data_IF_851501036841
#
_entry.id   IF_851501036841
#
_cell.length_a   1.000
_cell.length_b   1.000
_cell.length_c   1.000
_cell.angle_alpha   90.00
_cell.angle_beta   90.00
_cell.angle_gamma   90.00
#
_symmetry.space_group_name_H-M   'P 1'
#
loop_
_entity.id
_entity.type
_entity.pdbx_description
1 polymer ?
#
# COMPACT_ATOMS: atom_id res chain seq x y z
N UNK A 1 26.91 -27.10 24.81
CA UNK A 1 27.38 -26.03 23.61
C UNK A 1 25.95 -25.49 23.04
N UNK A 2 25.08 -23.79 23.05
CA UNK A 2 23.91 -23.58 23.03
C UNK A 2 24.48 -23.50 21.37
N UNK A 3 23.02 -24.18 20.72
CA UNK A 3 22.51 -24.23 19.23
C UNK A 3 22.47 -23.05 18.95
N UNK A 4 23.20 -21.61 18.51
CA UNK A 4 22.27 -20.57 17.83
C UNK A 4 21.47 -21.28 16.62
N UNK A 5 20.31 -21.11 17.32
CA UNK A 5 19.22 -20.83 16.05
C UNK A 5 19.51 -19.54 15.57
N UNK A 6 19.91 -19.60 14.56
CA UNK A 6 19.74 -18.63 13.03
C UNK A 6 18.33 -18.18 12.98
N UNK A 7 18.14 -17.13 13.72
CA UNK A 7 16.63 -16.34 13.12
C UNK A 7 16.79 -15.56 12.26
N UNK A 8 16.09 -16.70 11.13
CA UNK A 8 16.37 -15.62 9.51
C UNK A 8 15.26 -14.97 9.51
N UNK A 9 16.66 -13.67 8.99
CA UNK A 9 16.51 -12.73 8.98
C UNK A 9 15.08 -12.33 8.32
N UNK A 10 13.97 -11.85 8.65
CA UNK A 10 12.64 -11.04 8.37
C UNK A 10 12.94 -10.40 6.94
N UNK A 11 12.47 -10.85 5.93
CA UNK A 11 13.17 -10.22 4.66
C UNK A 11 11.43 -9.61 4.05
N UNK A 12 11.38 -8.70 3.38
CA UNK A 12 10.49 -8.38 2.31
C UNK A 12 9.39 -9.29 1.46
N UNK A 13 10.08 -10.28 1.39
CA UNK A 13 9.44 -11.53 1.14
C UNK A 13 8.56 -12.03 1.89
N UNK A 14 8.67 -12.42 3.02
CA UNK A 14 8.08 -12.69 3.83
C UNK A 14 7.17 -11.75 4.69
N UNK A 15 7.14 -10.59 4.49
CA UNK A 15 6.61 -9.97 5.24
C UNK A 15 5.61 -9.68 3.74
N UNK A 16 5.42 -9.30 2.84
CA UNK A 16 4.73 -9.48 1.23
C UNK A 16 3.83 -10.80 1.77
N UNK A 17 4.54 -11.89 1.81
CA UNK A 17 3.49 -13.01 2.03
C UNK A 17 2.47 -12.59 3.05
N UNK A 18 2.75 -12.42 4.20
CA UNK A 18 1.97 -12.45 5.43
C UNK A 18 1.03 -10.92 5.07
N UNK A 19 1.24 -10.00 4.62
CA UNK A 19 0.16 -9.06 4.45
C UNK A 19 -0.44 -9.13 3.23
N UNK A 20 -0.01 -9.90 2.25
CA UNK A 20 -1.15 -10.74 1.09
C UNK A 20 -2.20 -11.66 1.64
N UNK A 21 -1.60 -12.60 2.60
CA UNK A 21 -2.80 -13.14 3.43
C UNK A 21 -4.11 -12.35 4.23
N UNK A 22 -2.67 -11.58 4.55
CA UNK A 22 -4.47 -10.78 5.48
C UNK A 22 -5.07 -10.13 4.45
N UNK A 23 -4.73 -9.41 3.65
CA UNK A 23 -5.23 -8.77 2.29
C UNK A 23 -6.69 -9.82 2.00
N UNK A 24 -6.04 -10.54 1.49
CA UNK A 24 -6.93 -11.70 0.75
C UNK A 24 -7.92 -11.79 1.41
N UNK A 25 -7.93 -12.09 3.04
CA UNK A 25 -9.13 -12.24 4.04
C UNK A 25 -10.29 -11.15 3.88
N UNK A 26 -9.34 -9.47 3.77
CA UNK A 26 -10.21 -8.88 3.80
C UNK A 26 -10.77 -8.39 3.11
N UNK A 27 -10.67 -8.82 1.54
CA UNK A 27 -10.64 -8.44 0.46
C UNK A 27 -11.83 -9.06 0.13
N UNK A 28 -11.68 -10.66 0.79
CA UNK A 28 -13.09 -11.79 0.31
C UNK A 28 -14.07 -11.50 1.47
N UNK A 29 -14.24 -10.48 2.56
CA UNK A 29 -14.89 -9.92 2.92
C UNK A 29 -15.47 -8.71 3.32
N UNK A 30 -15.35 -8.37 0.98
CA UNK A 30 -15.77 -7.07 0.61
C UNK A 30 -14.99 -5.85 1.23
N UNK A 31 -13.96 -5.91 2.23
CA UNK A 31 -13.04 -4.62 3.05
C UNK A 31 -11.92 -3.98 1.97
N UNK A 32 -12.02 -3.38 2.23
CA UNK A 32 -10.63 -2.36 1.57
C UNK A 32 -10.01 -2.01 2.91
N UNK A 33 -8.89 -2.10 3.15
CA UNK A 33 -8.07 -1.59 4.17
C UNK A 33 -7.78 -0.30 4.19
N UNK A 34 -7.56 0.50 3.11
CA UNK A 34 -7.97 1.87 2.67
C UNK A 34 -6.31 2.72 3.27
N UNK A 35 -5.74 2.22 4.72
CA UNK A 35 -4.78 2.48 5.06
C UNK A 35 -3.36 1.66 5.79
N UNK A 36 -3.10 1.47 4.86
CA UNK A 36 -2.02 0.27 4.51
C UNK A 36 -0.76 0.94 4.41
N UNK A 37 0.08 0.85 5.43
CA UNK A 37 1.38 1.86 5.57
C UNK A 37 2.54 0.95 6.56
N UNK A 38 3.82 1.26 6.52
CA UNK A 38 4.75 0.25 7.24
C UNK A 38 3.56 0.72 9.02
N UNK A 39 3.09 1.47 9.15
CA UNK A 39 2.81 1.81 10.90
C UNK A 39 2.14 1.07 11.10
N UNK A 40 1.34 0.33 10.15
CA UNK A 40 -0.03 -0.63 10.35
C UNK A 40 0.25 -1.43 9.86
N UNK A 41 1.54 -2.28 9.80
CA UNK A 41 2.52 -3.71 9.93
C UNK A 41 2.85 -3.68 10.96
N UNK A 42 2.74 -4.40 12.10
CA UNK A 42 3.13 -4.78 13.88
C UNK A 42 3.81 -5.95 13.23
N UNK A 43 5.52 -5.85 13.87
CA UNK A 43 6.29 -7.12 14.03
C UNK A 43 5.32 -8.02 15.11
N UNK A 44 5.04 -8.61 15.72
CA UNK A 44 4.23 -10.05 16.77
C UNK A 44 5.99 -10.69 17.29
N UNK A 45 6.83 -11.21 16.01
CA UNK A 45 7.63 -11.94 16.59
C UNK A 45 8.82 -11.50 15.69
N UNK A 46 9.75 -11.20 16.17
CA UNK A 46 11.29 -10.54 15.23
C UNK A 46 11.77 -12.25 14.53
N UNK A 47 12.11 -12.93 16.28
CA UNK A 47 12.84 -14.77 15.92
C UNK A 47 12.04 -15.33 14.62
N UNK A 48 10.74 -15.23 14.63
CA UNK A 48 9.68 -16.20 13.43
C UNK A 48 8.93 -15.15 12.21
N UNK A 49 9.75 -14.45 12.49
CA UNK A 49 9.05 -13.43 11.32
C UNK A 49 7.77 -12.94 10.91
N UNK A 50 7.06 -12.96 12.55
CA UNK A 50 5.50 -12.98 12.21
C UNK A 50 5.26 -11.09 12.24
N UNK A 51 4.60 -11.26 10.98
CA UNK A 51 3.82 -9.55 11.00
C UNK A 51 2.43 -9.44 11.30
N UNK A 52 1.58 -8.39 11.59
CA UNK A 52 0.06 -8.36 11.46
C UNK A 52 -0.24 -7.00 11.41
N UNK A 53 -0.91 -7.33 10.55
CA UNK A 53 -1.58 -5.94 9.25
C UNK A 53 -2.67 -5.64 10.63
N UNK A 54 -2.31 -3.90 11.18
CA UNK A 54 -3.49 -3.71 11.98
C UNK A 54 -4.29 -2.58 11.62
N UNK A 55 -4.98 -1.74 11.97
CA UNK A 55 -5.86 -0.31 12.29
C UNK A 55 -7.21 -0.44 11.49
N UNK A 56 -7.94 -1.08 11.35
CA UNK A 56 -9.33 -1.03 10.13
C UNK A 56 -10.06 0.29 10.57
N UNK A 57 -9.64 1.08 11.39
CA UNK A 57 -10.42 2.35 11.64
C UNK A 57 -10.71 3.26 10.56
N UNK A 58 -10.08 2.76 9.29
CA UNK A 58 -10.29 3.83 8.07
C UNK A 58 -11.11 2.91 6.64
N UNK A 59 -10.73 1.52 7.50
CA UNK A 59 -11.52 0.04 6.25
C UNK A 59 -12.53 0.86 6.10
N UNK A 60 -13.74 0.37 5.00
CA UNK A 60 -14.49 0.40 4.03
C UNK A 60 -15.22 -0.81 3.64
N UNK A 61 -16.14 -1.23 3.46
CA UNK A 61 -17.02 -2.20 2.36
C UNK A 61 -16.56 -1.62 0.89
N UNK A 62 -16.46 -2.30 0.12
CA UNK A 62 -16.64 -2.28 -1.39
C UNK A 62 -18.00 -1.46 -2.19
N UNK A 63 -18.93 -1.84 -1.48
CA UNK A 63 -20.05 -1.69 -1.58
C UNK A 63 -20.58 -0.25 -1.08
N UNK A 64 -19.61 0.24 0.07
CA UNK A 64 -20.05 1.44 0.89
C UNK A 64 -19.96 2.86 -0.20
N UNK A 65 -20.81 3.99 0.08
CA UNK A 65 -20.17 5.23 -0.82
C UNK A 65 -18.42 5.56 -0.84
N UNK A 66 -17.63 5.10 -1.09
CA UNK A 66 -16.28 5.20 -0.82
C UNK A 66 -15.89 6.88 -0.97
N UNK A 67 -15.14 7.14 0.07
CA UNK A 67 -14.48 8.16 0.33
C UNK A 67 -13.24 8.99 -1.10
N UNK A 68 -13.53 10.19 -1.69
CA UNK A 68 -12.51 10.29 -2.33
C UNK A 68 -11.19 10.78 -1.62
N UNK A 69 -11.18 10.69 -0.79
CA UNK A 69 -9.71 11.17 0.28
C UNK A 69 -9.49 10.01 1.32
N UNK A 70 -9.00 8.79 0.99
CA UNK A 70 -8.24 7.36 1.74
C UNK A 70 -6.72 7.66 1.25
N UNK A 71 -6.07 6.75 2.11
CA UNK A 71 -4.86 6.37 2.36
C UNK A 71 -3.94 7.23 2.49
N UNK A 72 -2.76 7.25 3.21
CA UNK A 72 -1.94 8.03 3.69
C UNK A 72 -0.94 8.29 2.19
N UNK A 73 -0.65 9.90 2.47
CA UNK A 73 -0.33 10.43 1.08
C UNK A 73 0.91 9.32 -0.03
N UNK A 74 2.28 9.55 1.14
CA UNK A 74 3.10 8.54 -0.06
C UNK A 74 2.76 6.84 -0.41
N UNK A 75 1.52 6.29 0.22
CA UNK A 75 0.85 4.87 -0.13
C UNK A 75 0.10 4.87 -1.04
N UNK A 76 -0.55 6.06 -1.58
CA UNK A 76 -2.29 6.64 -2.24
C UNK A 76 -2.06 5.90 -3.27
N UNK A 77 -3.09 5.35 -3.41
CA UNK A 77 -2.92 4.46 -5.31
C UNK A 77 -3.34 5.72 -6.47
N UNK A 78 -2.78 5.67 -7.40
CA UNK A 78 -2.93 6.82 -8.73
C UNK A 78 -4.57 7.28 -8.62
N UNK A 79 -5.30 6.05 -8.57
CA UNK A 79 -6.84 6.39 -9.20
C UNK A 79 -7.68 6.90 -8.04
N UNK A 80 -6.73 6.87 -6.74
CA UNK A 80 -7.73 7.65 -5.69
C UNK A 80 -6.45 9.43 -6.04
N UNK A 81 -5.90 9.43 -6.67
CA UNK A 81 -4.69 10.58 -6.18
C UNK A 81 -5.44 11.64 -7.24
N UNK A 82 -6.21 11.20 -8.57
CA UNK A 82 -6.83 11.46 -9.78
C UNK A 82 -8.22 11.84 -9.22
N UNK A 83 -8.68 10.97 -8.47
CA UNK A 83 -10.07 11.06 -7.88
C UNK A 83 -11.31 9.94 -8.52
N UNK A 84 -10.66 8.94 -9.29
CA UNK A 84 -11.21 7.71 -10.19
C UNK A 84 -11.67 6.95 -9.18
N UNK A 85 -12.93 6.15 -9.62
CA UNK A 85 -13.14 4.90 -9.64
C UNK A 85 -12.18 3.92 -8.84
N UNK A 86 -11.89 3.66 -7.37
CA UNK A 86 -11.19 2.49 -6.97
C UNK A 86 -11.84 1.23 -6.45
N UNK A 87 -10.76 0.32 -6.31
CA UNK A 87 -11.79 -0.80 -5.48
C UNK A 87 -10.51 -0.99 -4.22
N UNK A 88 -10.27 -2.70 -3.91
CA UNK A 88 -9.77 -3.30 -2.81
C UNK A 88 -8.13 -3.49 -3.49
N UNK A 89 -7.59 -2.95 -4.99
CA UNK A 89 -6.38 -3.00 -5.55
C UNK A 89 -5.79 -1.75 -5.06
N UNK A 90 -6.27 -0.96 -4.39
CA UNK A 90 -5.48 0.22 -4.36
C UNK A 90 -4.70 -0.12 -2.66
N UNK A 91 -4.88 -1.11 -1.76
CA UNK A 91 -4.13 -1.74 -0.89
C UNK A 91 -2.75 -2.61 -1.89
N UNK A 92 -3.44 -3.22 -2.87
CA UNK A 92 -2.24 -3.41 -3.06
C UNK A 92 -0.67 -2.61 -3.92
N UNK A 93 -1.68 -1.70 -3.93
CA UNK A 93 -0.23 -0.51 -4.56
C UNK A 93 0.08 0.01 -2.90
N UNK A 94 -0.45 0.11 -2.34
CA UNK A 94 0.49 0.31 -0.95
C UNK A 94 1.18 -0.23 0.08
N UNK A 95 1.03 -1.80 -0.85
CA UNK A 95 1.95 -2.84 -0.15
C UNK A 95 3.29 -2.65 -1.16
N UNK A 96 2.64 -2.62 -2.73
CA UNK A 96 3.91 -2.42 -3.57
C UNK A 96 5.14 -1.09 -3.17
N UNK A 97 4.32 -0.06 -2.45
CA UNK A 97 5.14 1.40 -2.01
C UNK A 97 5.88 0.78 -1.22
N UNK A 98 5.11 -0.08 0.11
CA UNK A 98 6.00 -0.32 1.80
C UNK A 98 7.49 -1.38 0.94
N UNK A 99 6.60 -2.29 -0.24
CA UNK A 99 7.62 -2.94 -0.16
C UNK A 99 9.06 -2.70 -0.82
N UNK A 100 8.88 -1.42 -1.48
CA UNK A 100 10.30 -0.72 -1.80
C UNK A 100 10.46 -0.19 -1.39
N UNK A 101 9.98 0.07 -0.46
CA UNK A 101 10.66 1.00 1.60
C UNK A 101 11.11 -0.09 2.04
N UNK A 102 11.48 -1.47 2.01
CA UNK A 102 11.16 -2.14 2.69
C UNK A 102 12.95 -2.76 1.74
N UNK A 103 12.96 -2.65 1.15
CA UNK A 103 13.82 -2.82 -0.26
C UNK A 103 15.34 -2.01 -0.01
N UNK A 104 14.76 -0.77 -0.02
CA UNK A 104 15.76 0.21 -0.13
C UNK A 104 15.88 1.23 0.76
N UNK A 105 15.06 1.01 2.36
CA UNK A 105 15.25 2.30 3.32
C UNK A 105 14.62 3.23 2.95
N UNK A 106 13.92 3.85 1.88
CA UNK A 106 13.47 4.78 1.44
C UNK A 106 11.95 5.16 0.94
N UNK A 107 11.29 6.12 1.61
CA UNK A 107 9.98 6.25 1.05
C UNK A 107 9.98 6.30 -0.23
N UNK A 108 9.11 5.77 -1.32
CA UNK A 108 9.38 5.53 -3.05
C UNK A 108 8.48 7.17 -3.44
N UNK A 109 7.32 7.30 -2.82
CA UNK A 109 6.75 8.37 -3.36
C UNK A 109 6.90 9.55 -2.55
N UNK A 110 7.33 10.39 -1.92
CA UNK A 110 8.06 11.21 -1.18
C UNK A 110 6.58 12.60 -1.12
N UNK A 111 5.94 13.04 0.06
CA UNK A 111 5.41 13.91 -0.13
C UNK A 111 5.81 15.39 -0.61
N UNK A 112 5.91 15.36 -2.07
CA UNK A 112 5.97 17.01 -2.40
C UNK A 112 4.43 17.62 -2.60
N UNK A 113 4.67 17.93 -3.97
CA UNK A 113 3.32 18.85 -4.73
C UNK A 113 2.86 17.23 -5.29
N UNK A 114 1.33 17.50 -5.95
CA UNK A 114 0.64 16.52 -7.07
C UNK A 114 1.10 16.29 -7.56
N UNK A 115 2.10 18.05 -8.72
CA UNK A 115 2.48 17.75 -9.83
C UNK A 115 3.71 16.76 -9.60
N UNK A 116 4.66 17.08 -8.73
CA UNK A 116 5.83 15.94 -8.23
C UNK A 116 5.76 14.56 -8.00
N UNK A 117 4.63 14.69 -7.31
CA UNK A 117 4.09 12.66 -7.21
C UNK A 117 3.92 12.35 -9.07
N UNK A 118 2.71 12.85 -9.72
CA UNK A 118 2.30 12.64 -10.96
C UNK A 118 3.26 12.84 -11.71
N UNK A 119 4.82 13.08 -11.78
CA UNK A 119 5.57 13.17 -12.37
C UNK A 119 7.21 12.06 -12.14
N UNK A 120 7.06 11.96 -10.76
CA UNK A 120 7.75 10.16 -10.11
C UNK A 120 7.23 9.30 -10.30
N UNK A 121 5.54 9.30 -10.25
CA UNK A 121 4.66 7.96 -10.79
C UNK A 121 5.01 7.47 -12.83
N UNK A 122 4.97 8.99 -12.94
CA UNK A 122 5.22 8.52 -14.84
C UNK A 122 6.65 8.41 -15.22
N UNK A 123 7.62 9.00 -13.89
CA UNK A 123 8.99 8.34 -14.41
C UNK A 123 9.41 6.72 -13.72
N UNK A 124 8.72 6.54 -13.10
CA UNK A 124 9.19 4.99 -12.48
C UNK A 124 8.09 3.92 -13.34
N UNK A 125 6.64 4.06 -13.47
CA UNK A 125 5.66 3.37 -14.38
C UNK A 125 5.84 3.80 -15.89
N UNK A 126 6.12 4.14 -15.95
CA UNK A 126 5.81 5.00 -17.48
C UNK A 126 4.42 6.46 -16.97
N UNK A 127 4.48 6.79 -18.94
CA UNK A 127 3.02 7.58 -18.66
C UNK A 127 1.38 6.97 -18.21
N UNK A 128 1.09 7.56 -17.59
CA UNK A 128 0.12 7.29 -17.43
C UNK A 128 -1.22 6.61 -18.89
N UNK A 129 -1.94 5.41 -18.06
CA UNK A 129 -2.66 5.45 -19.13
C UNK A 129 -4.39 6.52 -19.04
N UNK A 130 -4.03 6.80 -21.12
CA UNK A 130 -4.74 7.93 -21.14
C UNK A 130 -6.25 7.78 -20.75
N UNK A 131 -7.23 6.74 -20.36
CA UNK A 131 -8.28 6.71 -19.44
C UNK A 131 -8.48 7.46 -18.35
N UNK A 132 -7.35 7.29 -17.15
CA UNK A 132 -7.05 7.58 -16.34
C UNK A 132 -6.77 9.40 -16.36
N UNK A 133 -6.08 10.03 -17.30
CA UNK A 133 -5.99 11.43 -17.35
C UNK A 133 -6.90 12.20 -17.72
N UNK A 134 -8.01 11.35 -19.06
CA UNK A 134 -9.41 11.82 -19.14
C UNK A 134 -10.79 12.09 -18.55
N UNK A 135 -10.30 10.79 -17.38
CA UNK A 135 -11.41 10.90 -16.74
C UNK A 135 -11.46 11.50 -15.34
N UNK A 136 -10.46 11.71 -14.60
CA UNK A 136 -10.08 12.41 -13.18
C UNK A 136 -10.14 13.87 -13.21
N UNK A 137 -10.67 13.99 -11.78
CA UNK A 137 -11.09 15.13 -10.73
C UNK A 137 -9.90 16.26 -11.51
N UNK A 138 -8.53 16.01 -11.66
CA UNK A 138 -7.56 17.10 -11.93
C UNK A 138 -7.30 17.07 -12.95
N UNK A 139 -8.01 16.05 -14.31
CA UNK A 139 -7.53 16.15 -15.64
C UNK A 139 -7.66 17.83 -16.55
N UNK A 140 -7.96 19.09 -15.87
CA UNK A 140 -8.07 20.53 -16.40
C UNK A 140 -6.78 21.08 -16.22
#
# INVERSE_FOLDING_TARGET
MPIHAHARPCTPIHVCSQVLQSLAYLHSLGLVHSDLKPENILIKSYSRCEVKVIDLGSSCFITDHLSSYVQSRSYRAPEVILGLRYDQKIDIWSLGCILAELATGYVLFQNDSLATLLARLEGILGPLPGFMVGQGRYSH
#
